data_IF_610524434996
#
_entry.id   IF_610524434996
#
_cell.length_a   1.000
_cell.length_b   1.000
_cell.length_c   1.000
_cell.angle_alpha   90.00
_cell.angle_beta   90.00
_cell.angle_gamma   90.00
#
_symmetry.space_group_name_H-M   'P 1'
#
loop_
_entity.id
_entity.type
_entity.pdbx_description
1 polymer ?
#
# COMPACT_ATOMS: atom_id res chain seq x y z
N UNK A 1 -36.13 -2.44 -24.54
CA UNK A 1 -35.07 -3.27 -24.99
C UNK A 1 -33.90 -2.35 -24.46
N UNK A 2 -33.15 -1.80 -23.74
CA UNK A 2 -32.30 -1.00 -23.56
C UNK A 2 -30.97 -1.97 -23.76
N UNK A 3 -30.20 -2.13 -24.49
CA UNK A 3 -28.81 -2.72 -24.06
C UNK A 3 -28.30 -1.94 -23.30
N UNK A 4 -27.43 -2.72 -22.23
CA UNK A 4 -26.77 -2.29 -21.70
C UNK A 4 -25.20 -1.56 -22.34
N UNK A 5 -25.27 -0.20 -22.22
CA UNK A 5 -24.09 1.17 -22.47
C UNK A 5 -23.18 -0.36 -22.14
N UNK A 6 -22.20 -0.81 -23.22
CA UNK A 6 -20.96 -1.13 -22.96
C UNK A 6 -20.02 -0.14 -22.07
N UNK A 7 -19.95 -0.01 -20.98
CA UNK A 7 -19.22 1.47 -20.50
C UNK A 7 -17.19 0.70 -21.12
N UNK A 8 -17.42 2.06 -21.89
CA UNK A 8 -15.78 1.63 -22.13
C UNK A 8 -15.29 1.96 -21.16
N UNK A 9 -14.33 0.78 -21.55
CA UNK A 9 -12.88 0.42 -20.07
C UNK A 9 -12.11 2.13 -19.68
N UNK A 10 -13.32 3.02 -19.14
CA UNK A 10 -12.31 4.04 -18.82
C UNK A 10 -10.83 3.69 -17.99
N UNK A 11 -10.02 3.84 -18.52
CA UNK A 11 -8.71 3.56 -17.65
C UNK A 11 -9.01 4.30 -15.78
N UNK A 12 -9.21 3.34 -14.81
CA UNK A 12 -9.52 3.56 -13.57
C UNK A 12 -8.43 4.03 -12.62
N UNK A 13 -8.57 4.96 -11.76
CA UNK A 13 -7.42 5.34 -11.09
C UNK A 13 -8.17 4.97 -9.18
N UNK A 14 -7.00 4.29 -8.65
CA UNK A 14 -7.77 4.24 -7.51
C UNK A 14 -6.90 4.58 -6.11
N UNK A 15 -7.24 5.25 -5.44
CA UNK A 15 -6.32 6.08 -4.13
C UNK A 15 -6.34 5.07 -2.80
N UNK A 16 -5.14 5.24 -2.55
CA UNK A 16 -4.99 4.36 -1.27
C UNK A 16 -4.38 4.89 -0.71
N UNK A 17 -5.29 4.91 0.71
CA UNK A 17 -4.58 5.75 2.01
C UNK A 17 -4.58 5.23 2.80
N UNK A 18 -3.59 5.08 3.99
CA UNK A 18 -4.00 4.65 5.50
C UNK A 18 -3.58 5.31 6.39
N UNK A 19 -4.50 5.62 7.23
CA UNK A 19 -4.23 6.19 8.67
C UNK A 19 -2.90 5.58 9.79
N UNK A 20 -2.26 6.12 10.16
CA UNK A 20 -1.27 5.73 11.01
C UNK A 20 -2.42 5.45 12.57
N UNK A 21 -3.48 6.15 13.12
CA UNK A 21 -4.30 6.31 14.21
C UNK A 21 -5.75 6.94 13.59
N UNK A 22 -6.93 5.89 13.76
CA UNK A 22 -8.28 6.53 13.57
C UNK A 22 -8.28 7.88 14.07
N UNK A 23 -7.79 8.52 14.85
CA UNK A 23 -8.17 9.93 15.28
C UNK A 23 -7.80 11.08 14.32
N UNK A 24 -6.18 10.43 13.23
CA UNK A 24 -5.56 11.40 11.78
C UNK A 24 -7.05 11.52 11.02
N UNK A 25 -8.00 10.36 11.14
CA UNK A 25 -8.91 10.53 10.00
C UNK A 25 -9.98 12.17 10.12
N UNK A 26 -9.53 13.11 10.69
CA UNK A 26 -10.34 14.05 11.03
C UNK A 26 -9.77 15.27 10.14
N UNK A 27 -10.81 15.31 9.03
CA UNK A 27 -10.05 16.77 8.38
C UNK A 27 -9.66 17.35 7.68
N UNK A 28 -8.83 17.27 7.55
CA UNK A 28 -7.42 18.40 6.98
C UNK A 28 -6.77 17.35 6.13
N UNK A 29 -5.96 16.30 6.65
CA UNK A 29 -5.28 15.46 5.87
C UNK A 29 -5.54 14.68 5.08
N UNK A 30 -6.49 14.15 5.30
CA UNK A 30 -7.45 13.13 3.77
C UNK A 30 -8.23 14.24 3.10
N UNK A 31 -8.58 15.60 3.12
CA UNK A 31 -9.01 16.27 1.76
C UNK A 31 -7.84 16.73 1.14
N UNK A 32 -6.73 17.02 1.47
CA UNK A 32 -5.31 16.80 0.57
C UNK A 32 -4.53 15.96 0.03
N UNK A 33 -4.67 14.52 0.61
CA UNK A 33 -4.47 13.37 -0.18
C UNK A 33 -5.67 13.12 -1.60
N UNK A 34 -6.61 13.69 -1.25
CA UNK A 34 -7.74 12.74 -2.29
C UNK A 34 -7.76 14.22 -3.12
N UNK A 35 -7.05 15.72 -2.56
CA UNK A 35 -6.97 16.90 -3.61
C UNK A 35 -5.67 16.28 -4.67
N UNK A 36 -4.56 15.90 -3.87
CA UNK A 36 -3.76 15.07 -4.73
C UNK A 36 -4.07 13.99 -5.46
N UNK A 37 -4.71 13.28 -5.86
CA UNK A 37 -5.08 11.83 -6.03
C UNK A 37 -6.03 12.47 -7.12
N UNK A 38 -7.03 13.25 -6.57
CA UNK A 38 -7.99 14.04 -8.06
C UNK A 38 -7.35 14.63 -9.28
N UNK A 39 -6.00 15.24 -8.32
CA UNK A 39 -5.01 15.95 -9.15
C UNK A 39 -4.48 15.26 -10.11
N UNK A 40 -4.19 14.55 -10.05
CA UNK A 40 -3.09 13.09 -11.02
C UNK A 40 -4.40 12.63 -11.85
N UNK A 41 -5.32 12.48 -11.40
CA UNK A 41 -6.55 11.86 -12.45
C UNK A 41 -6.63 12.54 -13.16
N UNK A 42 -6.78 13.72 -12.71
CA UNK A 42 -7.31 14.94 -14.20
C UNK A 42 -6.39 15.38 -14.88
N UNK A 43 -5.20 15.37 -14.30
CA UNK A 43 -3.95 15.73 -15.79
C UNK A 43 -3.65 14.74 -16.27
N UNK A 44 -4.11 13.54 -15.70
CA UNK A 44 -3.27 12.43 -16.80
C UNK A 44 -4.90 11.87 -17.66
N UNK A 45 -5.68 12.22 -17.59
CA UNK A 45 -7.04 11.60 -18.06
C UNK A 45 -7.68 10.67 -17.31
N UNK A 46 -7.39 10.21 -16.18
CA UNK A 46 -7.82 8.89 -15.66
C UNK A 46 -8.81 9.40 -14.72
N UNK A 47 -9.93 8.21 -14.58
CA UNK A 47 -11.47 8.77 -13.68
C UNK A 47 -11.31 7.76 -12.72
N UNK A 48 -10.91 8.62 -11.23
CA UNK A 48 -10.76 8.72 -9.96
C UNK A 48 -12.15 7.73 -9.90
N UNK A 49 -12.03 6.56 -9.15
CA UNK A 49 -13.10 5.82 -8.65
C UNK A 49 -12.69 6.07 -6.77
N UNK A 50 -13.93 6.40 -6.17
CA UNK A 50 -14.26 6.59 -5.16
C UNK A 50 -15.13 5.92 -4.60
N UNK A 51 -15.52 4.82 -5.48
CA UNK A 51 -16.46 3.84 -4.83
C UNK A 51 -15.83 2.56 -4.42
N UNK A 52 -14.80 2.31 -4.32
CA UNK A 52 -13.92 1.29 -4.46
C UNK A 52 -13.04 1.30 -2.65
N UNK A 53 -13.87 1.69 -1.81
CA UNK A 53 -13.14 2.05 -0.70
C UNK A 53 -11.66 1.02 0.06
N UNK A 54 -11.17 1.35 -0.86
CA UNK A 54 -9.97 0.04 0.16
C UNK A 54 -9.73 -0.10 1.74
N UNK A 55 -10.13 1.27 2.54
CA UNK A 55 -10.30 1.11 3.76
C UNK A 55 -10.86 -0.39 4.44
N UNK A 56 -12.54 -0.64 3.29
CA UNK A 56 -13.04 -1.57 3.65
C UNK A 56 -12.70 -3.10 3.20
N UNK A 57 -11.87 -3.20 2.19
CA UNK A 57 -11.08 -4.20 1.65
C UNK A 57 -9.99 -4.40 2.29
N UNK A 58 -9.59 -3.58 3.70
CA UNK A 58 -8.46 -3.52 4.42
C UNK A 58 -9.11 -4.70 5.98
N UNK A 59 -10.40 -3.77 6.02
CA UNK A 59 -10.72 -4.25 7.44
C UNK A 59 -11.42 -6.26 7.27
N UNK A 60 -11.57 -6.46 6.01
CA UNK A 60 -11.93 -7.78 5.62
C UNK A 60 -10.72 -8.59 5.50
N UNK A 61 -9.50 -8.31 4.24
CA UNK A 61 -8.78 -8.82 4.65
C UNK A 61 -7.50 -9.29 5.53
N UNK A 62 -7.59 -7.97 6.74
CA UNK A 62 -7.09 -7.81 8.39
C UNK A 62 -7.76 -9.51 8.89
N UNK A 63 -8.81 -9.91 8.92
CA UNK A 63 -9.53 -10.89 9.70
C UNK A 63 -9.30 -12.10 9.16
N UNK A 64 -8.75 -12.62 8.60
CA UNK A 64 -7.78 -13.54 7.42
C UNK A 64 -6.23 -13.98 7.81
N UNK A 65 -5.99 -15.13 7.40
CA UNK A 65 -4.47 -15.55 7.00
C UNK A 65 -3.44 -14.70 6.07
N UNK A 66 -4.10 -13.75 5.74
CA UNK A 66 -3.34 -12.88 5.18
C UNK A 66 -3.39 -11.20 5.72
N UNK A 67 -3.53 -10.99 6.87
CA UNK A 67 -3.49 -10.04 7.83
C UNK A 67 -2.13 -9.27 7.74
N UNK A 68 -1.24 -9.85 7.06
CA UNK A 68 -0.09 -8.95 6.80
C UNK A 68 0.01 -8.44 5.44
N UNK A 69 -1.36 -8.36 4.15
CA UNK A 69 -0.91 -7.55 3.30
C UNK A 69 -2.12 -6.50 3.40
N UNK A 70 -3.25 -6.59 4.69
CA UNK A 70 -4.26 -5.95 4.44
C UNK A 70 -4.98 -5.70 3.08
N UNK A 71 -5.70 -3.68 3.23
CA UNK A 71 -6.36 -3.38 1.96
C UNK A 71 -5.57 -3.66 0.50
N UNK A 72 -4.48 -3.82 0.53
CA UNK A 72 -3.63 -3.72 -0.57
C UNK A 72 -3.74 -5.47 -1.13
N UNK A 73 -3.93 -6.37 0.05
CA UNK A 73 -4.21 -7.67 -0.38
C UNK A 73 -5.56 -8.15 -1.08
N UNK A 74 -6.57 -6.99 -0.08
CA UNK A 74 -8.24 -6.94 -1.14
C UNK A 74 -8.02 -6.92 -2.75
N UNK A 75 -7.47 -5.52 -3.00
CA UNK A 75 -7.17 -5.11 -3.91
C UNK A 75 -6.47 -6.12 -5.18
N UNK A 76 -5.51 -6.69 -4.63
CA UNK A 76 -4.72 -7.83 -5.34
C UNK A 76 -5.70 -8.55 -5.95
N UNK A 77 -6.83 -9.02 -4.80
CA UNK A 77 -7.74 -9.94 -5.20
C UNK A 77 -8.68 -9.78 -6.05
N UNK A 78 -9.03 -8.51 -6.08
CA UNK A 78 -9.97 -7.74 -6.86
C UNK A 78 -9.35 -7.55 -8.39
N UNK A 79 -8.31 -7.61 -8.59
CA UNK A 79 -7.78 -7.49 -9.90
C UNK A 79 -7.06 -8.74 -10.39
N UNK A 80 -7.03 -10.02 -9.44
CA UNK A 80 -7.45 -11.25 -9.98
C UNK A 80 -8.62 -11.68 -10.09
N UNK A 81 -9.86 -11.11 -9.29
CA UNK A 81 -10.87 -11.70 -10.24
C UNK A 81 -11.83 -10.46 -11.64
N UNK A 82 -10.86 -10.07 -11.89
CA UNK A 82 -11.54 -8.86 -12.75
C UNK A 82 -12.31 -7.82 -12.30
N UNK A 83 -12.49 -7.43 -11.12
CA UNK A 83 -13.36 -6.54 -10.83
C UNK A 83 -12.03 -4.89 -11.33
N UNK A 84 -11.03 -4.88 -10.56
CA UNK A 84 -9.91 -4.37 -11.36
C UNK A 84 -9.31 -4.70 -12.69
N UNK A 85 -9.47 -3.49 -13.68
CA UNK A 85 -9.24 -4.02 -14.75
C UNK A 85 -7.93 -3.36 -14.62
N UNK A 86 -6.94 -4.43 -15.47
CA UNK A 86 -5.45 -4.67 -16.14
C UNK A 86 -5.09 -2.82 -16.86
N UNK A 87 -4.51 -2.28 -16.60
CA UNK A 87 -3.89 -1.14 -17.06
C UNK A 87 -4.59 -0.14 -15.64
N UNK A 88 -5.59 -0.42 -14.91
CA UNK A 88 -5.73 0.70 -13.56
C UNK A 88 -4.96 1.28 -13.20
N UNK A 89 -4.87 2.22 -12.61
CA UNK A 89 -3.92 2.97 -11.40
C UNK A 89 -3.90 2.88 -10.01
N UNK A 90 -3.36 2.71 -9.34
CA UNK A 90 -3.00 2.92 -8.11
C UNK A 90 -2.20 4.01 -7.60
N UNK A 91 -2.83 4.82 -6.95
CA UNK A 91 -2.06 5.89 -6.27
C UNK A 91 -1.89 5.94 -4.91
N UNK A 92 -0.78 6.01 -4.50
CA UNK A 92 0.00 6.07 -2.73
C UNK A 92 0.91 7.34 -2.77
N UNK A 93 0.48 8.02 -1.83
CA UNK A 93 1.37 8.65 -1.21
C UNK A 93 2.88 8.70 -1.94
N UNK A 94 3.38 7.56 -1.12
CA UNK A 94 4.60 7.35 -1.02
C UNK A 94 4.97 5.78 -0.84
N UNK A 95 5.74 4.73 -0.83
CA UNK A 95 6.06 3.43 -0.97
C UNK A 95 5.90 2.90 0.58
N UNK A 96 5.99 4.14 1.50
CA UNK A 96 5.62 3.29 3.12
C UNK A 96 4.35 2.93 3.21
N UNK A 97 3.77 3.05 2.39
CA UNK A 97 2.10 2.99 2.17
C UNK A 97 2.13 1.50 1.74
N UNK A 98 2.91 0.90 0.78
CA UNK A 98 2.98 -0.75 0.67
C UNK A 98 2.90 -1.68 1.48
N UNK A 99 3.68 -1.09 2.35
CA UNK A 99 3.59 -2.09 3.91
C UNK A 99 4.68 -1.61 5.02
N UNK A 100 4.38 -1.54 6.16
CA UNK A 100 4.92 -1.33 7.81
C UNK A 100 6.09 -2.84 8.00
N UNK A 101 6.18 -3.52 7.10
CA UNK A 101 7.30 -4.87 7.01
C UNK A 101 8.48 -4.33 6.97
N UNK A 102 9.01 -5.39 6.60
CA UNK A 102 10.49 -5.34 6.16
C UNK A 102 10.73 -5.15 4.89
N UNK A 103 11.46 -4.68 4.00
CA UNK A 103 11.70 -4.33 2.72
C UNK A 103 11.69 -5.30 1.97
N UNK A 104 11.66 -6.57 2.32
CA UNK A 104 11.33 -7.90 1.11
C UNK A 104 10.09 -7.60 1.01
N UNK A 105 9.19 -7.78 1.99
CA UNK A 105 7.89 -7.83 2.12
C UNK A 105 7.30 -6.94 1.13
N UNK A 106 7.76 -5.59 1.40
CA UNK A 106 7.49 -4.44 1.22
C UNK A 106 7.39 -4.48 -0.82
N UNK A 107 9.14 -4.92 -1.30
CA UNK A 107 9.48 -5.43 -2.31
C UNK A 107 8.84 -5.95 -3.46
N UNK A 108 8.30 -7.01 -2.44
CA UNK A 108 7.20 -8.43 -3.11
C UNK A 108 5.87 -8.21 -3.28
N UNK A 109 5.59 -7.09 -2.40
CA UNK A 109 4.12 -6.54 -2.69
C UNK A 109 3.90 -5.55 -4.47
N UNK A 110 5.12 -4.87 -3.99
CA UNK A 110 5.59 -3.83 -5.29
C UNK A 110 5.52 -4.39 -6.47
N UNK A 111 6.32 -5.47 -6.69
CA UNK A 111 6.53 -6.42 -7.79
C UNK A 111 4.79 -7.48 -8.15
N UNK A 112 4.45 -7.67 -6.78
CA UNK A 112 2.80 -8.15 -7.15
C UNK A 112 2.31 -7.25 -7.68
N UNK A 113 1.89 -6.06 -7.77
CA UNK A 113 1.44 -5.51 -8.55
C UNK A 113 1.43 -4.42 -9.45
N UNK A 114 2.65 -4.36 -9.97
CA UNK A 114 3.03 -3.93 -10.96
C UNK A 114 2.88 -5.29 -12.47
N UNK A 115 3.32 -6.53 -11.55
CA UNK A 115 3.25 -7.58 -12.44
C UNK A 115 1.37 -8.32 -12.97
N UNK A 116 0.89 -7.90 -11.81
CA UNK A 116 -0.55 -7.98 -12.10
C UNK A 116 -0.96 -7.25 -13.40
N UNK A 117 -0.13 -6.12 -13.82
CA UNK A 117 -0.97 -5.15 -14.73
C UNK A 117 -1.20 -3.88 -14.30
N UNK A 118 -1.08 -3.36 -13.22
CA UNK A 118 -1.38 -2.14 -12.48
C UNK A 118 -0.54 -0.99 -12.51
N UNK A 119 -0.91 0.37 -12.95
CA UNK A 119 -0.04 1.43 -12.62
C UNK A 119 0.22 1.75 -11.58
N UNK A 120 1.52 1.57 -10.79
CA UNK A 120 1.67 1.74 -9.16
C UNK A 120 2.10 3.62 -9.62
N UNK A 121 1.27 4.69 -9.18
CA UNK A 121 1.99 5.37 -8.79
C UNK A 121 2.02 6.25 -7.33
N UNK A 122 3.29 6.83 -7.46
CA UNK A 122 3.82 7.89 -5.82
C UNK A 122 3.54 9.34 -5.87
N UNK A 123 2.30 9.73 -5.56
CA UNK A 123 1.87 11.33 -5.66
C UNK A 123 3.01 12.27 -5.21
N UNK A 124 3.75 12.13 -4.07
CA UNK A 124 5.37 12.69 -3.90
C UNK A 124 5.78 13.47 -4.65
N UNK A 125 6.10 12.46 -6.12
CA UNK A 125 7.00 12.73 -6.94
C UNK A 125 6.24 12.63 -8.52
N UNK A 126 5.25 12.21 -8.50
CA UNK A 126 3.89 12.06 -9.61
C UNK A 126 4.71 10.66 -10.47
N UNK A 127 5.73 9.48 -9.76
CA UNK A 127 6.41 8.53 -10.80
C UNK A 127 5.36 7.69 -10.93
N UNK A 128 5.61 6.98 -11.64
CA UNK A 128 4.47 5.54 -12.48
C UNK A 128 5.59 4.51 -12.61
N UNK A 129 5.01 3.24 -11.99
CA UNK A 129 5.57 2.44 -12.36
C UNK A 129 4.70 1.68 -12.92
N UNK A 130 5.00 0.78 -13.98
CA UNK A 130 4.39 -0.41 -14.75
C UNK A 130 5.23 -1.37 -15.38
N UNK A 131 5.11 -2.66 -15.30
CA UNK A 131 5.56 -3.83 -16.08
C UNK A 131 6.27 -3.11 -17.28
N UNK A 132 5.67 -3.06 -18.28
CA UNK A 132 6.47 -2.05 -19.33
C UNK A 132 7.67 -1.07 -19.28
N UNK A 133 7.35 -0.36 -17.93
CA UNK A 133 8.52 0.72 -17.56
C UNK A 133 9.38 -0.44 -17.19
N UNK A 134 8.98 -0.98 -16.27
CA UNK A 134 10.23 -1.69 -15.53
C UNK A 134 11.29 -2.82 -16.72
N UNK A 135 10.13 -3.06 -17.63
CA UNK A 135 11.54 -4.30 -18.76
C UNK A 135 12.02 -2.92 -19.53
N UNK A 136 11.53 -2.07 -19.95
CA UNK A 136 11.91 -0.90 -20.98
C UNK A 136 13.72 0.05 -20.28
N UNK A 137 13.25 -0.18 -18.79
CA UNK A 137 13.92 1.17 -18.02
C UNK A 137 14.26 -0.07 -16.73
N UNK A 138 14.92 -0.96 -16.83
CA UNK A 138 15.41 -1.81 -15.09
C UNK A 138 16.45 -1.23 -13.90
N UNK A 139 16.58 0.51 -14.51
CA UNK A 139 17.62 0.86 -13.31
C UNK A 139 16.44 1.19 -12.63
N UNK A 140 14.95 1.36 -12.98
CA UNK A 140 13.64 2.08 -12.21
C UNK A 140 13.60 1.34 -11.01
N UNK A 141 13.83 0.10 -10.96
CA UNK A 141 13.90 -1.18 -9.58
C UNK A 141 14.44 -0.71 -8.97
N UNK A 142 15.97 -0.05 -9.27
CA UNK A 142 17.14 0.52 -8.03
C UNK A 142 16.65 1.81 -7.32
N UNK A 143 15.89 2.79 -8.21
CA UNK A 143 15.10 3.90 -7.80
C UNK A 143 14.30 3.32 -6.40
N UNK A 144 12.91 2.31 -7.01
CA UNK A 144 11.95 1.88 -5.75
C UNK A 144 12.69 1.07 -4.88
N UNK A 145 13.60 0.42 -4.65
CA UNK A 145 14.41 0.00 -3.81
C UNK A 145 14.99 1.04 -2.65
N UNK A 146 15.50 1.53 -3.44
CA UNK A 146 16.37 3.19 -2.74
C UNK A 146 14.76 3.90 -1.77
N UNK A 147 14.25 3.85 -2.44
CA UNK A 147 13.04 4.93 -2.04
C UNK A 147 12.57 3.71 -0.64
N UNK A 148 12.17 2.37 -0.91
CA UNK A 148 11.54 1.56 0.22
C UNK A 148 12.42 1.74 1.07
N UNK A 149 14.01 1.35 0.76
CA UNK A 149 15.03 1.89 2.09
C UNK A 149 14.81 3.49 2.94
N UNK A 150 14.68 4.14 2.01
CA UNK A 150 14.04 5.23 2.51
C UNK A 150 12.95 5.60 3.86
N UNK A 151 11.98 4.94 2.64
CA UNK A 151 10.67 4.83 3.63
C UNK A 151 10.96 4.45 5.05
N UNK A 152 11.32 2.72 4.97
CA UNK A 152 11.60 2.15 6.41
C UNK A 152 13.08 2.93 7.53
N UNK A 153 13.86 3.57 7.17
CA UNK A 153 14.38 4.18 7.82
C UNK A 153 13.74 5.06 8.95
N UNK A 154 12.72 5.88 8.42
CA UNK A 154 11.96 7.15 9.04
C UNK A 154 10.88 6.05 9.91
N UNK A 155 10.90 4.89 10.25
CA UNK A 155 10.54 4.26 11.46
C UNK A 155 10.95 4.43 12.72
N UNK A 156 10.58 5.07 13.80
CA UNK A 156 10.73 5.12 15.30
C UNK A 156 10.96 3.70 15.36
N UNK A 157 12.28 3.39 16.09
CA UNK A 157 12.95 2.59 16.52
C UNK A 157 12.47 2.26 18.09
N UNK A 158 10.92 1.95 18.44
CA UNK A 158 10.51 1.05 19.24
C UNK A 158 9.65 0.31 19.26
N UNK A 159 10.45 -0.92 19.18
CA UNK A 159 9.80 -2.38 19.33
C UNK A 159 11.26 -2.83 19.97
N UNK A 160 11.43 -2.86 21.57
CA UNK A 160 12.26 -3.28 22.61
C UNK A 160 11.85 -5.19 22.67
N UNK A 161 12.87 -6.17 21.74
CA UNK A 161 12.93 -7.21 22.36
C UNK A 161 12.16 -7.22 23.82
N UNK A 162 11.16 -7.65 23.98
CA UNK A 162 10.52 -8.35 25.18
C UNK A 162 11.56 -8.90 26.44
N UNK A 163 13.05 -8.17 27.14
CA UNK A 163 14.00 -9.14 27.52
C UNK A 163 13.22 -10.03 28.76
N UNK A 164 13.08 -11.15 28.89
CA UNK A 164 12.11 -11.83 30.12
C UNK A 164 13.15 -11.55 30.45
N UNK A 165 12.69 -11.19 32.13
CA UNK A 165 13.72 -10.91 33.37
C UNK A 165 14.24 -12.38 33.22
N UNK A 166 15.17 -12.46 33.77
CA UNK A 166 16.11 -13.74 34.41
C UNK A 166 15.91 -13.69 35.48
N UNK A 167 14.97 -14.62 35.76
CA UNK A 167 14.55 -15.22 37.65
C UNK A 167 16.43 -15.29 37.92
N UNK A 168 16.54 -14.57 38.73
CA UNK A 168 17.63 -15.12 39.13
C UNK A 168 17.59 -16.10 40.36
N UNK A 169 18.07 -17.04 40.83
CA UNK A 169 17.70 -18.22 41.78
C UNK A 169 18.32 -17.31 43.12
N UNK A 170 16.90 -17.27 44.01
CA UNK A 170 17.18 -16.66 45.20
C UNK A 170 18.16 -17.87 45.98
N UNK A 171 19.22 -17.54 46.67
CA UNK A 171 20.17 -18.37 47.20
C UNK A 171 19.43 -18.21 48.86
N UNK A 172 18.35 -18.82 49.24
CA UNK A 172 18.15 -19.03 50.12
C UNK A 172 18.85 -20.26 50.79
N UNK A 173 19.88 -20.00 51.76
CA UNK A 173 20.40 -21.09 52.71
C UNK A 173 21.71 -20.53 53.14
N UNK A 174 21.97 -20.09 54.42
CA UNK A 174 22.68 -20.87 55.80
C UNK A 174 22.17 -20.12 56.66
N UNK A 175 21.59 -19.67 57.48
CA UNK A 175 21.68 -19.80 59.05
C UNK A 175 22.05 -20.37 59.85
N UNK A 176 23.06 -20.35 60.32
CA UNK A 176 23.72 -20.91 61.86
C UNK A 176 25.07 -20.07 62.30
#
# INVERSE_FOLDING_TARGET
>A
MDAPVRTEALIKAYSYVRFSTPSQAAGASLQRQTEKAAKYALEHGLTLDTELNMTDLGVSAYRGKNAHTGALGGFLKAVDAGYVQRGSYLLIENMDRLSRADILTAQGLFLQLVGSGINLVTLTNGEAYSAERLQREPEAILLVVLELIRANVNRPANLTPHRRPILTPSCGGFCW
#
